data_IF_601469227924
#
_entry.id   IF_601469227924
#
_cell.length_a   1.000
_cell.length_b   1.000
_cell.length_c   1.000
_cell.angle_alpha   90.00
_cell.angle_beta   90.00
_cell.angle_gamma   90.00
#
_symmetry.space_group_name_H-M   'P 1'
#
loop_
_entity.id
_entity.type
_entity.pdbx_description
1 polymer ?
#
# COMPACT_ATOMS: atom_id res chain seq x y z
N UNK A 1 20.65 -26.50 -13.43
CA UNK A 1 20.78 -25.51 -14.39
C UNK A 1 21.80 -25.86 -15.34
N UNK A 2 21.67 -26.29 -16.72
CA UNK A 2 23.35 -26.64 -16.68
C UNK A 2 23.92 -25.13 -17.09
N UNK A 3 24.81 -24.42 -16.48
CA UNK A 3 25.91 -23.71 -16.97
C UNK A 3 26.79 -24.39 -18.09
N UNK A 4 26.23 -24.54 -19.20
CA UNK A 4 27.52 -24.58 -20.57
C UNK A 4 26.87 -23.76 -21.56
N UNK A 5 27.17 -22.37 -20.99
CA UNK A 5 27.61 -21.10 -22.47
C UNK A 5 28.81 -20.43 -21.89
N UNK A 6 29.69 -20.27 -23.40
CA UNK A 6 30.98 -19.29 -22.93
C UNK A 6 31.04 -18.04 -22.32
N UNK A 7 30.49 -18.29 -21.71
CA UNK A 7 29.86 -16.97 -20.56
C UNK A 7 30.19 -17.01 -18.96
N UNK A 8 30.95 -18.09 -18.70
CA UNK A 8 31.16 -18.13 -16.94
C UNK A 8 31.72 -16.70 -16.81
N UNK A 9 30.89 -15.95 -16.31
CA UNK A 9 31.45 -14.31 -15.27
C UNK A 9 32.13 -15.18 -14.13
N UNK A 10 33.46 -15.04 -13.96
CA UNK A 10 34.15 -14.99 -13.07
C UNK A 10 33.73 -13.69 -12.27
N UNK A 11 32.49 -13.00 -12.17
CA UNK A 11 32.12 -11.41 -11.53
C UNK A 11 31.73 -12.28 -10.70
N UNK A 12 31.57 -11.70 -8.90
CA UNK A 12 30.53 -11.76 -8.51
C UNK A 12 29.45 -11.03 -8.61
N UNK A 13 28.32 -12.27 -8.12
CA UNK A 13 27.07 -11.95 -9.06
C UNK A 13 26.45 -10.65 -7.99
N UNK A 14 26.71 -10.03 -7.07
CA UNK A 14 26.36 -9.34 -5.91
C UNK A 14 24.97 -9.57 -5.67
N UNK A 15 24.60 -10.34 -4.93
CA UNK A 15 23.88 -11.23 -4.16
C UNK A 15 23.02 -10.62 -2.76
N UNK A 16 21.80 -10.12 -2.63
CA UNK A 16 21.71 -9.63 -1.08
C UNK A 16 21.15 -11.13 -0.51
N UNK A 17 20.97 -10.90 0.87
CA UNK A 17 20.88 -11.54 1.89
C UNK A 17 19.99 -12.62 1.45
N UNK A 18 20.15 -14.04 2.10
CA UNK A 18 18.93 -14.76 1.90
C UNK A 18 17.73 -14.63 2.58
N UNK A 19 16.20 -14.24 1.71
CA UNK A 19 15.24 -13.78 1.93
C UNK A 19 13.77 -14.92 1.36
N UNK A 20 12.25 -14.09 1.26
CA UNK A 20 11.44 -15.18 0.99
C UNK A 20 11.41 -14.27 -0.67
N UNK A 21 11.90 -13.03 -0.32
CA UNK A 21 11.60 -11.93 -1.97
C UNK A 21 10.64 -11.97 -2.45
N UNK A 22 9.66 -11.98 -1.77
CA UNK A 22 7.83 -12.17 -2.42
C UNK A 22 8.07 -13.59 -2.89
N UNK A 23 8.43 -14.55 -2.47
CA UNK A 23 7.95 -15.93 -2.98
C UNK A 23 7.45 -16.78 -2.07
N UNK A 24 7.25 -18.21 -1.89
CA UNK A 24 7.28 -19.62 -1.31
C UNK A 24 8.57 -19.62 -1.05
N UNK A 25 9.40 -19.61 -1.13
CA UNK A 25 11.12 -20.26 -1.07
C UNK A 25 11.96 -18.99 -0.97
N UNK A 26 12.91 -19.52 0.51
CA UNK A 26 13.64 -18.24 0.31
C UNK A 26 15.03 -18.37 -1.42
N UNK A 27 15.43 -17.10 -1.31
CA UNK A 27 15.82 -17.27 -2.47
C UNK A 27 17.36 -16.30 -2.25
N UNK A 28 18.23 -15.74 -3.17
CA UNK A 28 19.25 -14.58 -3.17
C UNK A 28 18.50 -13.89 -4.11
N UNK A 29 18.05 -12.06 -4.08
CA UNK A 29 17.88 -11.44 -5.00
C UNK A 29 19.46 -10.63 -5.42
N UNK A 30 18.83 -10.41 -6.48
CA UNK A 30 20.12 -9.42 -7.58
C UNK A 30 20.44 -8.21 -6.73
N UNK A 31 21.37 -8.03 -6.36
CA UNK A 31 21.50 -6.30 -5.72
C UNK A 31 22.18 -5.10 -7.44
N UNK A 32 21.63 -4.11 -6.64
CA UNK A 32 21.89 -3.70 -8.19
C UNK A 32 22.97 -3.23 -8.55
N UNK A 33 23.46 -3.32 -9.78
CA UNK A 33 24.63 -3.44 -10.59
C UNK A 33 25.02 -4.82 -10.80
N UNK A 34 24.23 -5.97 -10.19
CA UNK A 34 24.50 -7.00 -10.36
C UNK A 34 25.09 -7.51 -11.84
N UNK A 35 26.23 -8.52 -12.07
CA UNK A 35 26.13 -8.93 -13.46
C UNK A 35 25.50 -9.74 -14.16
N UNK A 36 24.69 -10.21 -12.94
CA UNK A 36 23.52 -11.80 -13.51
C UNK A 36 22.58 -11.19 -13.68
N UNK A 37 22.31 -9.57 -13.79
CA UNK A 37 21.15 -8.87 -14.55
C UNK A 37 21.32 -9.14 -15.68
N UNK A 38 20.09 -9.73 -16.49
CA UNK A 38 19.96 -9.37 -17.79
C UNK A 38 21.52 -10.21 -18.54
N UNK A 39 22.25 -10.93 -17.77
CA UNK A 39 23.36 -11.48 -18.03
C UNK A 39 22.95 -13.01 -18.35
N UNK A 40 21.56 -13.72 -18.61
CA UNK A 40 21.40 -14.87 -19.20
C UNK A 40 20.86 -15.06 -20.20
N UNK A 41 20.57 -16.52 -21.04
CA UNK A 41 20.15 -16.73 -22.18
C UNK A 41 18.69 -16.78 -22.61
N UNK A 42 18.16 -16.26 -23.22
CA UNK A 42 16.41 -15.98 -23.74
C UNK A 42 16.21 -17.51 -23.99
N UNK A 43 17.07 -18.44 -24.62
CA UNK A 43 16.61 -19.70 -25.35
C UNK A 43 16.63 -21.00 -24.25
N UNK A 44 17.41 -20.46 -23.17
CA UNK A 44 17.20 -21.61 -22.09
C UNK A 44 16.55 -20.85 -20.96
N UNK A 45 15.66 -19.95 -20.90
CA UNK A 45 15.28 -19.46 -20.02
C UNK A 45 13.61 -20.26 -19.56
N UNK A 46 13.87 -20.35 -18.53
CA UNK A 46 12.21 -20.99 -17.45
C UNK A 46 10.91 -19.72 -18.22
N UNK A 47 10.02 -20.11 -18.13
CA UNK A 47 8.75 -19.10 -18.15
C UNK A 47 8.63 -18.31 -17.37
N UNK A 48 9.37 -18.73 -16.01
CA UNK A 48 8.79 -18.15 -14.51
C UNK A 48 9.67 -18.66 -13.60
N UNK A 49 10.91 -17.88 -13.12
CA UNK A 49 11.56 -17.46 -11.82
C UNK A 49 10.98 -18.36 -10.52
N UNK A 50 11.77 -18.39 -9.09
CA UNK A 50 11.57 -19.23 -8.47
C UNK A 50 10.18 -18.82 -7.57
N UNK A 51 9.99 -17.60 -8.12
CA UNK A 51 8.76 -16.98 -7.41
C UNK A 51 7.32 -16.74 -7.60
N UNK A 52 7.59 -17.56 -9.54
CA UNK A 52 6.88 -17.54 -10.36
C UNK A 52 6.64 -16.21 -11.03
N UNK A 53 7.57 -14.87 -10.99
CA UNK A 53 7.54 -14.04 -12.22
C UNK A 53 7.80 -14.77 -13.11
N UNK A 54 7.19 -13.98 -14.47
CA UNK A 54 7.45 -14.37 -15.74
C UNK A 54 9.04 -13.96 -16.33
N UNK A 55 9.54 -15.15 -17.07
CA UNK A 55 10.97 -14.37 -17.55
C UNK A 55 10.56 -14.35 -19.19
N UNK A 56 11.39 -14.04 -19.85
CA UNK A 56 12.54 -12.77 -19.27
C UNK A 56 11.59 -11.37 -19.04
N UNK A 57 12.54 -10.23 -18.37
CA UNK A 57 11.83 -9.00 -17.71
C UNK A 57 13.45 -8.47 -18.26
N UNK A 58 13.04 -7.00 -18.56
CA UNK A 58 14.33 -6.00 -18.34
C UNK A 58 14.41 -5.91 -17.33
N UNK A 59 16.09 -6.06 -16.71
CA UNK A 59 16.25 -6.38 -15.50
C UNK A 59 16.88 -5.04 -15.09
N UNK A 60 17.68 -4.64 -15.71
CA UNK A 60 18.85 -3.25 -15.89
C UNK A 60 18.08 -1.82 -16.44
N UNK A 61 16.99 -1.69 -17.22
CA UNK A 61 16.20 -0.37 -17.91
C UNK A 61 16.30 -0.29 -19.11
N UNK A 62 17.13 -0.96 -19.76
CA UNK A 62 18.03 -0.83 -20.80
C UNK A 62 16.91 -1.21 -22.15
N UNK A 63 15.67 -1.43 -21.68
CA UNK A 63 14.83 -1.79 -22.95
C UNK A 63 14.59 -3.03 -23.71
N UNK A 64 15.79 -3.86 -23.33
CA UNK A 64 16.14 -5.32 -23.62
C UNK A 64 15.45 -6.49 -22.73
N UNK A 65 14.36 -6.76 -22.88
CA UNK A 65 14.05 -8.60 -22.19
C UNK A 65 15.12 -9.34 -21.90
N UNK A 66 15.85 -9.31 -20.99
CA UNK A 66 16.80 -10.71 -21.07
C UNK A 66 16.68 -11.20 -19.92
N UNK A 67 16.75 -12.91 -20.05
CA UNK A 67 16.85 -13.40 -18.73
C UNK A 67 18.09 -13.30 -17.88
N UNK A 68 18.01 -13.20 -16.44
CA UNK A 68 18.48 -13.07 -15.39
C UNK A 68 19.17 -14.46 -15.06
N UNK A 69 20.45 -14.50 -14.92
CA UNK A 69 21.33 -15.78 -14.34
C UNK A 69 20.92 -16.46 -13.24
N UNK A 70 20.36 -17.26 -12.85
CA UNK A 70 20.20 -17.92 -11.59
C UNK A 70 18.46 -17.88 -11.59
N UNK A 71 17.95 -17.90 -10.11
CA UNK A 71 16.21 -18.33 -10.17
C UNK A 71 15.39 -17.17 -8.88
N UNK A 72 16.21 -16.33 -9.48
CA UNK A 72 15.84 -14.82 -9.29
C UNK A 72 15.81 -13.89 -10.77
N UNK A 73 14.60 -13.66 -10.93
CA UNK A 73 14.34 -12.42 -12.23
C UNK A 73 14.48 -11.40 -11.53
N UNK A 74 15.31 -10.08 -11.73
CA UNK A 74 15.04 -8.72 -11.85
C UNK A 74 14.68 -8.31 -12.19
N UNK A 75 13.58 -7.50 -12.01
CA UNK A 75 12.71 -6.71 -12.94
C UNK A 75 12.14 -5.48 -12.21
N UNK A 76 11.72 -4.09 -13.30
CA UNK A 76 11.12 -2.85 -12.83
C UNK A 76 10.26 -3.36 -11.80
N UNK A 77 9.85 -3.20 -10.78
CA UNK A 77 8.78 -2.85 -9.67
C UNK A 77 8.31 -1.74 -8.90
N UNK A 78 7.27 -1.61 -9.34
CA UNK A 78 6.25 -0.71 -7.98
C UNK A 78 5.83 -1.31 -6.85
N UNK A 79 5.99 -0.52 -5.75
CA UNK A 79 6.28 -0.51 -4.23
C UNK A 79 4.84 0.90 -4.02
N UNK A 80 4.68 0.18 -3.02
CA UNK A 80 3.50 1.48 -2.59
C UNK A 80 3.68 1.00 -0.98
N UNK A 81 3.59 2.82 -0.03
CA UNK A 81 3.51 2.42 1.43
C UNK A 81 2.59 2.38 2.00
N UNK A 82 2.77 2.24 3.56
CA UNK A 82 2.13 2.32 4.20
C UNK A 82 0.77 3.63 4.66
N UNK A 83 0.08 3.68 5.14
CA UNK A 83 -0.28 5.48 5.81
C UNK A 83 -1.55 5.18 6.69
N UNK A 84 -1.15 5.69 7.48
CA UNK A 84 -2.09 6.07 8.91
C UNK A 84 -2.37 7.67 8.65
N UNK A 85 -3.78 8.09 9.21
CA UNK A 85 -4.14 9.27 9.30
C UNK A 85 -5.67 9.48 10.75
N UNK A 86 -5.39 10.60 11.20
CA UNK A 86 -7.02 11.34 11.96
C UNK A 86 -7.86 11.76 11.29
N UNK A 87 -8.93 11.14 11.40
CA UNK A 87 -10.01 11.59 10.40
C UNK A 87 -10.57 13.24 10.72
N UNK A 88 -10.26 13.61 12.23
CA UNK A 88 -10.74 14.88 12.38
C UNK A 88 -12.52 14.53 12.72
N UNK A 89 -13.02 15.66 13.67
CA UNK A 89 -14.61 16.26 13.43
C UNK A 89 -15.47 16.26 12.43
N UNK A 90 -14.55 16.94 11.49
CA UNK A 90 -15.45 16.81 10.25
C UNK A 90 -14.60 17.33 9.11
N UNK A 91 -15.44 17.47 7.80
CA UNK A 91 -14.82 17.42 6.65
C UNK A 91 -13.76 15.97 5.97
N UNK A 92 -13.21 16.73 5.03
CA UNK A 92 -12.15 15.85 4.45
C UNK A 92 -10.73 16.14 4.64
N UNK A 93 -9.79 15.54 5.58
CA UNK A 93 -8.30 14.93 5.26
C UNK A 93 -7.61 14.54 4.43
N UNK A 94 -6.47 14.67 3.57
CA UNK A 94 -5.46 13.63 2.24
C UNK A 94 -4.80 12.83 3.05
N UNK A 95 -4.97 11.68 2.81
CA UNK A 95 -4.40 10.72 3.03
C UNK A 95 -3.24 10.45 2.03
N UNK A 96 -2.03 10.24 2.45
CA UNK A 96 -0.80 10.01 1.08
C UNK A 96 -0.13 8.63 1.21
N UNK A 97 -0.58 8.15 0.10
CA UNK A 97 0.49 7.22 -0.28
C UNK A 97 1.89 7.39 -1.48
N UNK A 98 2.94 6.83 -0.95
CA UNK A 98 4.35 6.94 -1.52
C UNK A 98 3.70 5.32 -2.71
N UNK A 99 3.95 6.10 -4.35
CA UNK A 99 4.56 4.79 -4.99
C UNK A 99 5.93 4.89 -5.65
N UNK A 100 6.69 3.83 -5.21
CA UNK A 100 8.07 4.34 -6.00
C UNK A 100 8.32 3.03 -6.82
N UNK A 101 9.36 3.09 -8.01
CA UNK A 101 9.46 2.53 -8.81
C UNK A 101 10.86 2.08 -8.46
N UNK A 102 11.66 0.37 -8.55
CA UNK A 102 12.94 0.08 -7.78
C UNK A 102 13.96 0.56 -8.91
N UNK A 103 13.72 1.15 -9.93
CA UNK A 103 14.68 1.62 -10.63
C UNK A 103 14.70 2.80 -11.45
N UNK A 104 15.08 4.18 -12.10
CA UNK A 104 14.65 4.58 -13.44
C UNK A 104 14.92 3.78 -14.37
N UNK A 105 13.81 4.19 -14.94
CA UNK A 105 13.34 4.07 -16.91
C UNK A 105 13.79 5.02 -17.51
N UNK A 106 14.44 4.64 -18.86
CA UNK A 106 14.11 5.71 -19.92
C UNK A 106 12.75 5.60 -21.09
N UNK A 107 12.31 4.73 -20.51
CA UNK A 107 10.65 4.79 -20.78
C UNK A 107 9.50 5.24 -19.93
N UNK A 108 8.61 5.67 -20.13
CA UNK A 108 7.51 5.30 -19.28
C UNK A 108 6.87 4.69 -19.31
N UNK A 109 6.23 4.56 -17.82
CA UNK A 109 5.52 3.28 -17.46
C UNK A 109 4.21 3.47 -16.64
N UNK A 110 3.32 2.73 -16.59
CA UNK A 110 2.45 3.30 -16.09
C UNK A 110 1.78 1.48 -15.00
N UNK A 111 0.91 2.54 -13.95
CA UNK A 111 0.23 1.48 -13.12
C UNK A 111 -1.07 2.11 -12.49
N UNK A 112 -2.07 1.44 -12.71
CA UNK A 112 -3.49 1.27 -11.95
C UNK A 112 -3.17 1.35 -10.73
N UNK A 113 -4.33 2.00 -9.71
CA UNK A 113 -4.38 2.18 -8.05
C UNK A 113 -5.80 2.52 -8.58
N UNK A 114 -6.13 1.86 -6.98
CA UNK A 114 -7.78 2.08 -6.59
C UNK A 114 -8.16 1.61 -5.60
N UNK A 115 -8.89 2.13 -4.32
CA UNK A 115 -9.07 1.42 -3.25
C UNK A 115 -10.09 0.25 -2.95
N UNK A 116 -9.95 -0.38 -2.21
CA UNK A 116 -10.88 -1.38 -1.42
C UNK A 116 -11.27 -1.50 -0.06
N UNK A 117 -12.19 -1.71 0.30
CA UNK A 117 -12.91 -1.41 1.67
C UNK A 117 -12.45 -2.72 2.44
N UNK A 118 -12.45 -1.99 3.39
CA UNK A 118 -12.09 -2.95 4.28
C UNK A 118 -12.82 -2.79 5.58
N UNK A 119 -12.34 -2.66 6.48
CA UNK A 119 -13.44 -1.96 8.16
C UNK A 119 -14.16 -0.58 7.55
N UNK A 120 -12.80 0.19 6.88
CA UNK A 120 -13.27 1.26 6.25
C UNK A 120 -13.99 0.99 5.13
N UNK A 121 -15.23 2.19 5.07
CA UNK A 121 -15.80 1.93 3.97
C UNK A 121 -15.78 3.52 2.53
N UNK A 122 -15.96 2.54 1.46
CA UNK A 122 -16.08 4.15 0.52
C UNK A 122 -17.24 4.73 0.30
N UNK A 123 -17.59 6.10 0.65
CA UNK A 123 -18.19 6.62 1.05
C UNK A 123 -19.08 7.29 2.57
N UNK A 124 -18.66 6.42 3.49
CA UNK A 124 -19.05 6.80 4.62
C UNK A 124 -17.07 7.10 5.36
N UNK A 125 -16.53 6.32 5.37
CA UNK A 125 -15.13 7.04 6.06
C UNK A 125 -13.91 7.37 5.19
N UNK A 126 -14.14 7.17 3.76
CA UNK A 126 -13.36 7.74 2.79
C UNK A 126 -14.28 7.85 1.69
N UNK A 127 -13.16 8.54 0.64
CA UNK A 127 -13.74 8.80 -0.63
C UNK A 127 -13.32 8.10 -1.20
N UNK A 128 -13.79 6.79 -2.16
CA UNK A 128 -13.20 5.50 -2.76
C UNK A 128 -12.70 6.18 -3.99
N UNK A 129 -11.35 5.66 -4.39
CA UNK A 129 -10.97 5.97 -5.96
C UNK A 129 -11.25 4.89 -6.98
N UNK A 130 -11.72 5.37 -8.13
CA UNK A 130 -11.67 3.89 -8.84
C UNK A 130 -10.67 3.76 -9.37
N UNK A 131 -10.54 2.54 -10.16
CA UNK A 131 -9.29 2.39 -10.75
C UNK A 131 -8.67 3.43 -11.50
N UNK A 132 -7.53 4.04 -10.98
CA UNK A 132 -6.93 4.89 -11.85
C UNK A 132 -5.51 5.28 -12.40
N UNK A 133 -5.39 5.30 -13.73
CA UNK A 133 -3.82 5.27 -13.95
C UNK A 133 -2.82 6.23 -14.13
N UNK A 134 -1.94 5.63 -13.06
CA UNK A 134 -0.69 6.91 -12.82
C UNK A 134 0.52 6.53 -13.81
N UNK A 135 1.07 7.84 -14.33
CA UNK A 135 1.84 7.54 -15.39
C UNK A 135 3.26 7.95 -14.78
N UNK A 136 4.46 6.81 -14.79
CA UNK A 136 5.65 7.62 -14.55
C UNK A 136 6.57 8.00 -15.83
N UNK A 137 7.05 9.23 -15.43
CA UNK A 137 7.86 9.74 -16.78
C UNK A 137 9.24 8.88 -16.51
N UNK A 138 9.96 9.11 -17.94
CA UNK A 138 11.80 8.80 -17.83
C UNK A 138 11.88 9.56 -16.19
N UNK A 139 12.92 8.79 -15.84
CA UNK A 139 13.60 9.40 -14.59
C UNK A 139 12.74 9.97 -13.12
N UNK A 140 11.32 9.60 -13.23
CA UNK A 140 10.49 9.83 -11.96
C UNK A 140 11.37 8.30 -11.22
N UNK A 141 11.24 8.31 -9.93
CA UNK A 141 11.36 7.50 -9.07
C UNK A 141 10.10 7.29 -8.18
N UNK A 142 9.58 8.34 -8.02
CA UNK A 142 8.28 8.09 -7.15
C UNK A 142 7.64 9.32 -7.55
N UNK A 143 5.92 8.54 -7.17
CA UNK A 143 4.68 9.17 -7.15
C UNK A 143 3.97 9.21 -5.72
N UNK A 144 3.20 10.40 -5.60
CA UNK A 144 2.14 10.51 -4.31
C UNK A 144 0.82 10.45 -4.78
N UNK A 145 -0.05 9.66 -4.36
CA UNK A 145 -1.36 9.37 -4.42
C UNK A 145 -2.28 9.95 -3.03
N UNK A 146 -3.18 10.20 -3.14
CA UNK A 146 -3.65 10.99 -1.82
C UNK A 146 -5.44 10.00 -2.06
N UNK A 147 -5.85 9.85 -1.11
CA UNK A 147 -7.54 9.39 -0.72
C UNK A 147 -8.14 10.28 0.41
N UNK A 148 -9.31 10.66 -0.31
CA UNK A 148 -9.56 11.90 0.88
C UNK A 148 -10.62 10.95 1.92
N UNK A 149 -9.87 11.31 3.03
CA UNK A 149 -10.52 10.22 4.62
C UNK A 149 -11.87 11.80 5.13
N UNK A 150 -12.38 11.30 5.25
CA UNK A 150 -14.22 11.89 6.03
C UNK A 150 -14.63 11.79 7.27
N UNK A 151 -14.19 12.79 7.52
CA UNK A 151 -13.71 13.08 9.45
C UNK A 151 -15.57 13.40 9.76
N UNK A 152 -16.17 12.60 10.98
CA UNK A 152 -17.03 12.93 11.78
C UNK A 152 -16.96 13.65 12.97
N UNK A 153 -18.41 12.78 14.20
CA UNK A 153 -18.02 13.07 15.55
C UNK A 153 -18.62 11.96 16.36
N UNK A 154 -18.30 10.57 15.82
CA UNK A 154 -19.09 9.31 15.49
C UNK A 154 -18.31 8.86 16.44
N UNK A 155 -17.86 8.30 17.38
CA UNK A 155 -17.07 7.40 18.40
C UNK A 155 -17.18 6.10 17.83
N UNK A 156 -15.95 5.84 16.80
CA UNK A 156 -16.02 4.74 16.12
C UNK A 156 -14.31 3.82 16.57
N UNK A 157 -13.98 2.86 16.39
CA UNK A 157 -13.14 1.98 16.31
C UNK A 157 -11.98 2.14 15.08
N UNK A 158 -10.66 2.45 15.14
CA UNK A 158 -9.53 2.49 14.43
C UNK A 158 -9.82 1.54 13.41
N UNK A 159 -9.96 2.29 11.97
CA UNK A 159 -10.52 1.18 10.78
C UNK A 159 -9.40 0.92 9.39
N UNK A 160 -9.54 0.40 8.27
CA UNK A 160 -8.81 0.39 7.48
C UNK A 160 -9.56 0.15 6.09
N UNK A 161 -8.95 0.44 4.94
CA UNK A 161 -9.22 0.17 3.92
C UNK A 161 -7.40 -0.11 3.28
N UNK A 162 -7.71 -0.93 2.17
CA UNK A 162 -6.43 -0.60 1.31
C UNK A 162 -6.51 -0.02 -0.06
N UNK A 163 -5.07 0.59 -0.14
CA UNK A 163 -4.83 1.13 -1.84
C UNK A 163 -4.31 -0.35 -2.55
N UNK A 164 -4.63 -0.89 -3.29
CA UNK A 164 -4.28 -1.64 -4.23
C UNK A 164 -3.32 -1.33 -5.51
N UNK A 165 -2.33 -1.63 -6.11
CA UNK A 165 -2.18 -1.44 -7.30
C UNK A 165 -2.24 -2.76 -8.49
N UNK A 166 -1.96 -2.48 -9.99
CA UNK A 166 -2.39 -3.50 -10.69
C UNK A 166 -2.31 -3.10 -12.00
N UNK A 167 -2.41 -3.24 -13.14
CA UNK A 167 -2.65 -3.68 -14.86
C UNK A 167 -1.18 -2.27 -15.09
N UNK A 168 0.04 -2.69 -14.25
CA UNK A 168 1.16 -2.29 -14.85
C UNK A 168 1.44 -2.53 -16.34
N UNK A 169 2.05 -1.80 -16.66
CA UNK A 169 2.77 -1.69 -18.10
C UNK A 169 3.34 -3.06 -18.24
N UNK A 170 3.34 -3.64 -19.53
CA UNK A 170 3.95 -4.59 -19.83
C UNK A 170 5.87 -4.86 -19.46
N UNK A 171 6.27 -5.70 -19.12
CA UNK A 171 7.44 -6.19 -18.62
C UNK A 171 8.00 -5.61 -17.31
N UNK A 172 6.90 -4.50 -16.44
CA UNK A 172 6.92 -4.43 -14.92
C UNK A 172 5.91 -5.30 -14.65
N UNK A 173 6.81 -5.51 -12.66
CA UNK A 173 6.23 -6.34 -11.60
C UNK A 173 5.76 -5.52 -11.04
N UNK A 174 4.77 -6.10 -9.98
CA UNK A 174 4.24 -5.06 -8.85
C UNK A 174 5.02 -5.83 -7.56
N UNK A 175 6.27 -5.54 -7.35
CA UNK A 175 6.81 -6.15 -5.81
C UNK A 175 6.12 -5.87 -4.77
N UNK A 176 5.41 -4.91 -4.01
CA UNK A 176 4.48 -4.50 -3.10
C UNK A 176 3.04 -4.22 -3.42
N UNK A 177 1.84 -4.64 -3.90
CA UNK A 177 0.67 -4.81 -4.59
C UNK A 177 -0.29 -3.78 -3.57
N UNK A 178 -0.08 -3.48 -2.49
CA UNK A 178 -1.04 -3.02 -1.76
C UNK A 178 -0.72 -2.19 -0.47
N UNK A 179 -0.83 -1.25 -0.31
CA UNK A 179 -0.70 0.13 0.99
C UNK A 179 -1.55 -0.17 1.81
N UNK A 180 -1.71 -0.40 3.59
CA UNK A 180 -2.52 -0.73 4.12
C UNK A 180 -2.83 0.90 4.57
N UNK A 181 -4.10 1.05 4.61
CA UNK A 181 -4.40 2.77 5.57
C UNK A 181 -5.42 2.16 6.85
N UNK A 182 -4.85 3.27 7.41
CA UNK A 182 -5.71 2.94 8.66
C UNK A 182 -6.27 4.45 8.92
N UNK A 183 -7.33 4.55 9.24
CA UNK A 183 -8.04 5.75 9.79
C UNK A 183 -7.84 5.61 11.51
N UNK A 184 -7.89 6.73 11.90
CA UNK A 184 -7.53 6.96 13.58
C UNK A 184 -8.78 7.53 14.25
N UNK A 185 -9.73 6.84 14.46
CA UNK A 185 -10.53 7.75 15.26
C UNK A 185 -10.31 8.69 16.68
N UNK A 186 -10.88 9.73 16.68
CA UNK A 186 -10.46 10.90 17.68
C UNK A 186 -11.63 11.51 18.53
N UNK A 187 -12.53 10.60 18.27
CA UNK A 187 -14.10 10.96 19.06
C UNK A 187 -14.05 10.70 20.04
N UNK A 188 -14.83 11.33 21.39
CA UNK A 188 -14.83 11.31 22.75
C UNK A 188 -16.28 10.03 22.91
N UNK A 189 -16.10 8.94 23.11
CA UNK A 189 -17.89 8.12 23.37
C UNK A 189 -18.43 9.01 23.87
N UNK A 190 -19.81 8.50 23.70
CA UNK A 190 -21.06 9.39 24.21
C UNK A 190 -21.23 9.39 25.95
N UNK A 191 -21.48 10.31 26.57
CA UNK A 191 -21.26 10.65 28.15
C UNK A 191 -22.80 10.79 28.22
N UNK A 192 -22.92 10.39 29.47
CA UNK A 192 -24.01 10.78 30.04
C UNK A 192 -24.34 11.83 31.75
N UNK A 193 -24.90 12.45 31.67
CA UNK A 193 -24.98 13.52 32.58
C UNK A 193 -26.14 13.70 33.34
N UNK A 194 -26.39 14.03 34.58
CA UNK A 194 -27.99 14.12 35.16
C UNK A 194 -26.82 15.55 36.38
N UNK A 195 -28.02 16.12 36.42
CA UNK A 195 -28.13 17.54 37.16
C UNK A 195 -28.88 17.50 38.47
N UNK A 196 -28.15 17.67 39.02
CA UNK A 196 -28.75 17.87 40.94
C UNK A 196 -29.72 19.20 40.67
N UNK A 197 -30.63 18.87 41.62
CA UNK A 197 -31.58 19.01 41.51
C UNK A 197 -32.28 19.24 43.34
N UNK A 198 -32.60 20.77 43.26
CA UNK A 198 -32.79 21.03 44.81
C UNK A 198 -34.43 21.80 44.97
N UNK A 199 -35.35 21.47 45.76
CA UNK A 199 -36.52 21.76 46.21
C UNK A 199 -36.99 21.66 47.92
N UNK A 200 -37.58 23.18 47.74
CA UNK A 200 -38.18 22.66 49.06
C UNK A 200 -39.75 21.55 49.11
N UNK A 201 -39.45 21.35 50.44
CA UNK A 201 -40.72 20.16 50.37
C UNK A 201 -42.09 20.79 51.04
N UNK A 202 -42.33 21.55 51.34
CA UNK A 202 -43.61 22.52 51.52
C UNK A 202 -44.10 21.94 53.00
N UNK A 203 -45.19 22.40 53.55
CA UNK A 203 -45.77 21.84 54.84
C UNK A 203 -47.03 21.37 54.63
N UNK A 204 -47.13 20.66 53.43
CA UNK A 204 -48.17 19.47 53.02
C UNK A 204 -48.20 19.36 51.69
N UNK A 205 -48.56 17.64 51.03
CA UNK A 205 -48.61 17.14 49.78
C UNK A 205 -47.18 16.74 49.40
N UNK A 206 -47.09 16.86 47.46
CA UNK A 206 -46.39 16.54 47.42
C UNK A 206 -45.61 17.44 46.17
N UNK A 207 -44.13 17.51 46.38
CA UNK A 207 -43.42 17.91 45.26
C UNK A 207 -42.85 17.22 44.11
N UNK A 208 -42.81 17.39 43.10
CA UNK A 208 -42.00 16.88 41.80
C UNK A 208 -40.60 17.38 41.81
N UNK A 209 -39.74 16.30 42.11
CA UNK A 209 -38.56 16.74 41.61
C UNK A 209 -38.05 16.27 40.42
N UNK A 210 -37.48 17.17 39.37
CA UNK A 210 -37.39 16.75 37.74
C UNK A 210 -35.93 16.36 37.71
N UNK A 211 -35.55 15.50 37.53
CA UNK A 211 -34.01 16.00 36.88
C UNK A 211 -33.96 15.76 35.30
N UNK A 212 -32.66 16.63 35.04
CA UNK A 212 -32.60 16.19 33.64
C UNK A 212 -31.38 15.72 33.52
N UNK A 213 -31.29 14.72 32.33
CA UNK A 213 -30.51 13.56 32.11
C UNK A 213 -29.91 14.06 30.67
N UNK A 214 -29.61 14.53 30.14
CA UNK A 214 -28.22 14.88 28.58
C UNK A 214 -27.23 13.99 28.60
N UNK A 215 -27.38 13.85 27.35
CA UNK A 215 -26.62 12.88 26.52
C UNK A 215 -25.73 13.82 25.63
N UNK A 216 -24.00 13.68 25.74
CA UNK A 216 -23.23 14.60 25.19
C UNK A 216 -23.21 14.45 23.81
N UNK A 217 -23.65 13.11 23.08
CA UNK A 217 -23.48 13.30 21.64
C UNK A 217 -24.07 11.88 21.36
N UNK A 218 -24.88 11.41 19.98
CA UNK A 218 -25.10 10.64 19.58
C UNK A 218 -24.92 9.86 18.30
#
# INVERSE_FOLDING_TARGET
CGLSGSGDSSSDPLLEPLALNDGSTLNYALADGSPARDGGSNTLCPAADQRGNLRPIDGDGDNTSTCDVGSYEHGLGFFISDASLTEGDSGSTQMSFVITRSFITSTTTTVDYATVDGTALGGADYTAVPSTTLTFLPATMTQTVTVDILGDTLDEIDEQFTVVLGNQSAGVLVGDFSGAATILDDDDPPSLTIEDTALFEGDSGTVTAVFTVTLSQA
#
